data_IF_945920679290
#
_entry.id   IF_945920679290
#
_cell.length_a   1.000
_cell.length_b   1.000
_cell.length_c   1.000
_cell.angle_alpha   90.00
_cell.angle_beta   90.00
_cell.angle_gamma   90.00
#
_symmetry.space_group_name_H-M   'P 1'
#
loop_
_entity.id
_entity.type
_entity.pdbx_description
1 polymer ?
#
# COMPACT_ATOMS: atom_id res chain seq x y z
N UNK A 1 -13.97 -13.79 25.54
CA UNK A 1 -13.69 -12.70 24.08
C UNK A 1 -13.22 -12.95 23.04
N UNK A 2 -14.47 -13.71 21.71
CA UNK A 2 -13.47 -14.30 20.83
C UNK A 2 -12.81 -13.27 19.89
N UNK A 3 -11.84 -13.74 19.73
CA UNK A 3 -10.70 -13.74 18.28
C UNK A 3 -11.83 -13.37 17.33
N UNK A 4 -12.50 -13.52 16.77
CA UNK A 4 -13.71 -13.30 15.67
C UNK A 4 -14.18 -12.08 15.77
N UNK A 5 -14.45 -10.94 17.18
CA UNK A 5 -14.86 -9.80 16.96
C UNK A 5 -13.41 -8.96 16.96
N UNK A 6 -12.35 -9.41 17.35
CA UNK A 6 -10.80 -8.96 17.48
C UNK A 6 -10.63 -8.48 15.38
N UNK A 7 -10.59 -9.52 14.82
CA UNK A 7 -10.51 -9.22 13.37
C UNK A 7 -11.64 -8.40 12.59
N UNK A 8 -12.94 -8.37 13.41
CA UNK A 8 -13.62 -7.75 12.85
C UNK A 8 -13.60 -5.95 12.95
N UNK A 9 -12.95 -5.44 14.32
CA UNK A 9 -12.69 -4.77 14.69
C UNK A 9 -11.52 -4.02 13.62
N UNK A 10 -10.19 -4.54 13.66
CA UNK A 10 -9.50 -4.41 12.44
C UNK A 10 -9.42 -4.35 10.98
N UNK A 11 -10.87 -5.34 10.52
CA UNK A 11 -11.41 -4.66 9.44
C UNK A 11 -12.13 -3.75 9.68
N UNK A 12 -12.62 -2.73 10.30
CA UNK A 12 -12.70 -1.16 11.03
C UNK A 12 -11.90 -0.39 11.29
N UNK A 13 -10.40 -0.99 11.08
CA UNK A 13 -9.75 -0.19 11.02
C UNK A 13 -9.63 0.79 9.74
N UNK A 14 -10.65 0.46 9.02
CA UNK A 14 -11.05 1.77 8.25
C UNK A 14 -11.20 2.72 8.69
N UNK A 15 -10.37 3.91 8.77
CA UNK A 15 -10.59 4.99 8.96
C UNK A 15 -11.46 5.56 8.12
N UNK A 16 -12.64 5.87 8.56
CA UNK A 16 -13.17 6.05 7.59
C UNK A 16 -13.16 7.54 6.77
N UNK A 17 -13.53 7.26 4.97
CA UNK A 17 -12.94 8.42 3.76
C UNK A 17 -13.16 9.70 4.83
N UNK A 18 -13.80 10.10 5.03
CA UNK A 18 -13.82 11.59 6.02
C UNK A 18 -13.04 11.59 7.20
N UNK A 19 -12.88 10.89 7.65
CA UNK A 19 -11.69 11.13 8.54
C UNK A 19 -10.04 11.57 8.34
N UNK A 20 -9.99 10.98 6.88
CA UNK A 20 -8.65 10.82 6.76
C UNK A 20 -8.64 12.13 5.73
N UNK A 21 -9.84 12.26 4.98
CA UNK A 21 -9.85 13.95 4.17
C UNK A 21 -9.91 14.53 5.32
N UNK A 22 -10.43 14.83 6.35
CA UNK A 22 -10.59 15.69 7.54
C UNK A 22 -8.78 15.93 8.13
N UNK A 23 -7.92 15.08 7.88
CA UNK A 23 -6.40 15.45 8.34
C UNK A 23 -5.81 15.53 6.90
N UNK A 24 -5.96 15.48 6.25
CA UNK A 24 -5.17 15.80 5.03
C UNK A 24 -5.76 17.42 4.83
N UNK A 25 -6.82 17.96 5.12
CA UNK A 25 -7.22 18.92 5.03
C UNK A 25 -6.72 19.83 6.19
N UNK A 26 -6.28 19.22 7.48
CA UNK A 26 -5.88 20.40 8.78
C UNK A 26 -4.23 20.27 8.13
N UNK A 27 -3.71 18.86 7.54
CA UNK A 27 -2.37 19.45 7.20
C UNK A 27 -2.16 20.25 5.80
N UNK A 28 -3.63 20.67 5.49
CA UNK A 28 -3.17 21.77 4.31
C UNK A 28 -2.72 21.32 2.86
N UNK A 29 -2.97 19.64 3.45
CA UNK A 29 -2.24 18.65 1.78
C UNK A 29 -3.30 18.80 0.74
N UNK A 30 -5.01 18.99 1.03
CA UNK A 30 -5.62 19.57 -0.18
C UNK A 30 -5.78 20.77 0.35
N UNK A 31 -6.77 21.16 -0.45
CA UNK A 31 -8.30 22.33 0.13
C UNK A 31 -9.44 22.23 0.01
N UNK A 32 -9.79 21.30 -0.88
CA UNK A 32 -11.19 21.04 -0.58
C UNK A 32 -11.53 19.45 -0.51
N UNK A 33 -12.37 18.83 -0.13
CA UNK A 33 -12.51 17.44 -0.34
C UNK A 33 -12.86 16.76 -1.84
N UNK A 34 -13.10 17.59 -2.62
CA UNK A 34 -13.63 17.45 -4.30
C UNK A 34 -11.99 16.74 -4.45
N UNK A 35 -11.06 17.43 -4.16
CA UNK A 35 -9.43 16.72 -4.86
C UNK A 35 -9.46 15.47 -4.76
N UNK A 36 -9.99 14.58 -4.12
CA UNK A 36 -9.96 13.32 -3.68
C UNK A 36 -11.34 12.78 -4.36
N UNK A 37 -10.96 11.94 -5.54
CA UNK A 37 -11.93 11.14 -5.97
C UNK A 37 -12.99 10.06 -5.31
N UNK A 38 -14.09 9.89 -5.59
CA UNK A 38 -14.96 9.10 -4.93
C UNK A 38 -14.47 7.58 -5.04
N UNK A 39 -14.15 7.27 -5.97
CA UNK A 39 -13.08 6.01 -6.29
C UNK A 39 -11.94 5.68 -5.44
N UNK A 40 -11.66 6.74 -5.01
CA UNK A 40 -10.05 6.63 -4.06
C UNK A 40 -9.95 6.22 -2.74
N UNK A 41 -8.93 5.92 -2.26
CA UNK A 41 -8.53 5.63 -1.17
C UNK A 41 -8.01 7.10 -0.34
N UNK A 42 -8.07 7.88 0.41
CA UNK A 42 -7.30 8.93 0.59
C UNK A 42 -6.36 8.67 1.64
N UNK A 43 -5.39 9.18 1.27
CA UNK A 43 -4.23 8.86 2.05
C UNK A 43 -4.27 9.20 3.53
N UNK A 44 -3.65 8.48 4.64
CA UNK A 44 -3.85 8.68 5.76
C UNK A 44 -1.95 9.74 6.23
N UNK A 45 -2.19 10.69 6.31
CA UNK A 45 -0.62 11.86 6.66
C UNK A 45 -0.11 11.12 7.60
N UNK A 46 -0.75 10.67 8.78
CA UNK A 46 0.02 10.23 9.53
C UNK A 46 1.36 8.61 9.71
N UNK A 47 1.05 7.58 8.95
CA UNK A 47 1.42 6.33 8.30
C UNK A 47 1.85 6.66 7.11
N UNK A 48 1.54 7.51 6.17
CA UNK A 48 2.56 7.66 5.11
C UNK A 48 3.83 7.94 4.42
N UNK A 49 4.76 7.07 4.34
CA UNK A 49 6.00 7.44 4.34
C UNK A 49 6.63 8.25 3.08
N UNK A 50 6.16 9.84 2.74
CA UNK A 50 6.21 10.92 1.68
C UNK A 50 7.52 10.70 1.43
N UNK A 51 8.72 10.04 2.17
CA UNK A 51 10.29 9.67 1.43
C UNK A 51 11.00 11.22 0.82
N UNK A 52 10.52 12.02 1.64
CA UNK A 52 11.45 13.55 1.15
C UNK A 52 10.61 14.19 -0.37
N UNK A 53 9.63 13.79 -0.86
CA UNK A 53 9.06 14.24 -2.15
C UNK A 53 8.20 15.22 -1.61
N UNK A 54 8.68 16.10 -2.78
CA UNK A 54 7.79 17.42 -3.03
C UNK A 54 6.78 17.55 -2.95
N UNK A 55 5.55 16.42 -3.46
CA UNK A 55 4.43 16.13 -3.69
C UNK A 55 3.67 14.85 -3.17
N UNK A 56 3.64 14.73 -2.12
CA UNK A 56 3.30 13.29 -1.32
C UNK A 56 1.73 12.83 -2.49
N UNK A 57 1.79 11.47 -2.38
CA UNK A 57 -0.03 11.14 -2.98
C UNK A 57 -0.98 11.45 -1.95
N UNK A 58 -1.63 11.73 -2.54
CA UNK A 58 -2.65 12.49 -1.43
C UNK A 58 -3.84 10.68 -1.70
N UNK A 59 -4.18 10.49 -2.58
CA UNK A 59 -5.31 9.09 -2.61
C UNK A 59 -4.23 7.91 -3.50
N UNK A 60 -5.03 6.51 -3.28
CA UNK A 60 -4.69 5.32 -3.20
C UNK A 60 -6.05 5.47 -4.87
N UNK A 61 -5.85 4.90 -6.03
CA UNK A 61 -6.89 4.10 -7.01
C UNK A 61 -6.26 2.93 -7.29
N UNK A 62 -7.21 2.34 -7.93
CA UNK A 62 -6.90 1.41 -8.66
C UNK A 62 -5.71 1.28 -10.20
N UNK A 63 -4.72 0.96 -10.37
CA UNK A 63 -3.67 1.04 -10.90
C UNK A 63 -3.22 -0.35 -11.79
N UNK A 64 -3.91 0.00 -13.30
CA UNK A 64 -3.41 -1.38 -14.13
C UNK A 64 -1.52 -1.75 -13.90
N UNK A 65 -1.06 -2.48 -14.31
CA UNK A 65 0.19 -2.53 -14.49
C UNK A 65 0.11 -4.28 -15.05
N UNK A 66 1.51 -3.83 -15.95
CA UNK A 66 2.01 -5.13 -16.66
C UNK A 66 2.93 -5.96 -15.98
N UNK A 67 2.60 -7.20 -15.68
CA UNK A 67 4.06 -8.20 -14.43
C UNK A 67 5.31 -8.03 -15.70
N UNK A 68 6.44 -7.41 -15.08
CA UNK A 68 7.80 -7.38 -16.16
C UNK A 68 8.42 -9.23 -16.46
N UNK A 69 7.84 -9.96 -15.64
CA UNK A 69 8.39 -11.10 -15.41
C UNK A 69 7.52 -12.41 -16.68
N UNK A 70 5.92 -11.88 -16.67
CA UNK A 70 5.43 -12.99 -17.55
C UNK A 70 4.15 -12.12 -18.17
N UNK A 71 4.20 -10.99 -18.09
CA UNK A 71 3.60 -10.20 -18.99
C UNK A 71 2.02 -10.03 -18.86
N UNK A 72 1.85 -10.76 -17.84
CA UNK A 72 0.41 -10.44 -17.85
C UNK A 72 -0.12 -9.02 -16.97
N UNK A 73 -1.15 -8.77 -17.56
CA UNK A 73 -1.85 -7.40 -17.30
C UNK A 73 -2.68 -7.36 -15.63
N UNK A 74 -2.25 -7.07 -14.76
CA UNK A 74 -2.88 -7.06 -13.27
C UNK A 74 -3.58 -5.32 -12.96
N UNK A 75 -4.29 -5.55 -12.07
CA UNK A 75 -4.58 -4.38 -11.04
C UNK A 75 -4.41 -4.36 -10.04
N UNK A 76 -3.66 -3.55 -9.77
CA UNK A 76 -2.93 -2.91 -8.31
C UNK A 76 -3.87 -2.23 -7.50
N UNK A 77 -4.78 -3.00 -6.68
CA UNK A 77 -5.73 -2.87 -5.92
C UNK A 77 -5.55 -0.87 -4.72
N UNK A 78 -6.44 -0.32 -4.55
CA UNK A 78 -5.77 0.66 -4.04
C UNK A 78 -6.20 0.31 -2.31
N UNK A 79 -6.32 -0.59 -2.11
CA UNK A 79 -6.49 -1.46 -0.95
C UNK A 79 -5.18 -2.31 -0.35
N UNK A 80 -4.67 -3.04 -1.43
CA UNK A 80 -3.05 -3.04 -1.56
C UNK A 80 -1.70 -2.05 -1.27
N UNK A 81 -2.33 -0.98 -2.45
CA UNK A 81 -1.69 0.05 -2.22
C UNK A 81 -1.70 0.93 -0.58
N UNK A 82 -2.55 1.04 0.22
CA UNK A 82 -2.77 1.36 1.21
C UNK A 82 -1.90 0.12 2.10
N UNK A 83 -2.02 -0.59 2.20
CA UNK A 83 -1.65 -1.60 3.16
C UNK A 83 0.19 -1.81 2.86
N UNK A 84 0.65 -1.62 1.69
CA UNK A 84 1.92 -1.64 1.39
C UNK A 84 2.37 -0.02 1.38
N UNK A 85 2.07 1.16 1.57
CA UNK A 85 2.89 2.01 2.30
C UNK A 85 2.34 2.18 3.21
N UNK A 86 1.32 1.98 4.24
CA UNK A 86 0.95 2.69 5.43
C UNK A 86 1.48 1.34 6.62
N UNK A 87 1.02 0.29 6.32
CA UNK A 87 1.26 -0.63 7.08
C UNK A 87 2.51 -1.49 6.70
N UNK A 88 3.05 -1.86 5.82
CA UNK A 88 4.51 -2.65 5.04
C UNK A 88 5.37 -0.74 5.33
N UNK A 89 5.50 0.24 5.10
CA UNK A 89 6.09 1.37 5.15
C UNK A 89 6.74 1.70 3.84
N UNK A 90 6.27 0.79 2.80
CA UNK A 90 7.00 1.28 1.70
C UNK A 90 7.49 2.71 1.11
N UNK A 91 8.53 3.07 1.08
CA UNK A 91 8.99 4.23 0.22
C UNK A 91 7.72 4.45 -1.38
N UNK A 92 7.14 5.29 -1.46
CA UNK A 92 6.27 5.72 -2.30
C UNK A 92 6.29 5.78 -3.53
N UNK A 93 7.84 6.05 -4.07
CA UNK A 93 8.48 5.75 -5.32
C UNK A 93 8.26 3.99 -5.71
N UNK A 94 7.96 3.37 -4.61
CA UNK A 94 7.80 2.35 -5.23
C UNK A 94 6.47 1.53 -5.92
N UNK A 95 6.33 1.24 -7.15
CA UNK A 95 4.83 0.40 -7.49
C UNK A 95 4.82 -1.06 -8.05
N UNK A 96 3.95 -1.34 -8.13
CA UNK A 96 3.68 -3.12 -8.52
C UNK A 96 3.91 -3.34 -9.98
N UNK A 97 5.37 -3.76 -10.04
CA UNK A 97 5.35 -4.53 -11.59
C UNK A 97 5.48 -6.19 -11.40
N UNK A 98 5.05 -6.61 -10.71
CA UNK A 98 4.80 -8.08 -10.43
C UNK A 98 3.53 -8.67 -10.01
N UNK A 99 3.47 -9.64 -10.90
CA UNK A 99 1.68 -10.33 -10.41
C UNK A 99 2.30 -10.96 -9.17
N UNK A 100 1.33 -11.79 -8.30
CA UNK A 100 1.51 -12.14 -6.94
C UNK A 100 2.09 -13.65 -7.31
N UNK A 101 2.38 -14.40 -8.36
CA UNK A 101 2.66 -15.32 -8.93
C UNK A 101 4.50 -15.50 -8.58
N UNK A 102 4.71 -14.24 -10.00
CA UNK A 102 5.98 -13.92 -9.33
C UNK A 102 6.45 -13.32 -9.09
N UNK A 103 6.05 -12.50 -7.77
CA UNK A 103 6.73 -12.29 -6.26
C UNK A 103 6.53 -13.49 -5.34
N UNK A 104 5.90 -14.46 -5.70
CA UNK A 104 6.07 -16.12 -5.27
C UNK A 104 7.90 -16.11 -4.84
N UNK A 105 7.89 -16.62 -6.61
CA UNK A 105 8.96 -17.03 -7.12
C UNK A 105 9.92 -16.12 -6.82
N UNK A 106 10.38 -15.30 -7.13
CA UNK A 106 11.06 -14.04 -6.43
C UNK A 106 11.02 -14.56 -5.20
N UNK A 107 10.43 -14.31 -4.18
CA UNK A 107 10.96 -14.55 -2.96
C UNK A 107 11.37 -15.91 -2.51
N UNK A 108 11.09 -17.10 -3.36
CA UNK A 108 11.68 -18.73 -2.89
C UNK A 108 13.14 -18.20 -3.88
N UNK A 109 13.35 -17.48 -5.16
CA UNK A 109 14.40 -17.45 -5.73
C UNK A 109 15.63 -16.63 -4.74
N UNK A 110 15.05 -15.65 -4.11
CA UNK A 110 15.85 -15.18 -3.01
C UNK A 110 15.95 -15.74 -1.81
N UNK A 111 15.04 -16.45 -1.07
CA UNK A 111 15.30 -17.04 -0.09
C UNK A 111 16.51 -18.68 -0.28
N UNK A 112 16.29 -19.25 -1.44
CA UNK A 112 17.37 -20.34 -1.68
C UNK A 112 18.90 -19.65 -2.04
N UNK A 113 18.95 -18.54 -2.60
CA UNK A 113 20.23 -17.46 -2.71
C UNK A 113 20.66 -17.35 -1.37
N UNK A 114 19.85 -16.84 -0.29
CA UNK A 114 20.33 -16.87 0.80
C UNK A 114 20.71 -17.78 1.87
N UNK A 115 20.29 -18.47 1.66
CA UNK A 115 20.35 -20.27 2.05
C UNK A 115 21.68 -20.94 1.41
N UNK A 116 22.07 -20.75 0.13
CA UNK A 116 22.97 -20.65 -0.59
C UNK A 116 24.59 -20.25 -0.43
N UNK A 117 24.09 -18.53 0.33
CA UNK A 117 25.12 -17.82 1.16
C UNK A 117 25.21 -18.12 2.26
N UNK A 118 24.84 -18.92 2.77
CA UNK A 118 25.22 -19.23 4.38
C UNK A 118 24.62 -17.90 5.50
N UNK A 119 23.25 -17.17 4.96
CA UNK A 119 23.29 -16.21 5.49
C UNK A 119 21.62 -16.59 6.10
N UNK A 120 21.38 -18.01 6.88
CA UNK A 120 20.55 -18.80 7.69
C UNK A 120 19.77 -17.48 8.97
N UNK A 121 18.70 -17.19 8.82
CA UNK A 121 17.36 -16.50 9.26
C UNK A 121 17.40 -17.41 10.45
N UNK A 122 17.95 -16.92 11.70
CA UNK A 122 17.85 -17.70 12.80
C UNK A 122 16.58 -16.99 13.50
#
# INVERSE_FOLDING_TARGET
MTRRRQKSDERKECHSRSERIAKLLKRGWIKDASEIPEDAIPVNPDSFNAGGSYSPQLFYRDQPFTCKDCGKDEIWKADDQRWYFEKYGAPWYQSANRCLECRIKERERKREARKKAGHEPG
#
